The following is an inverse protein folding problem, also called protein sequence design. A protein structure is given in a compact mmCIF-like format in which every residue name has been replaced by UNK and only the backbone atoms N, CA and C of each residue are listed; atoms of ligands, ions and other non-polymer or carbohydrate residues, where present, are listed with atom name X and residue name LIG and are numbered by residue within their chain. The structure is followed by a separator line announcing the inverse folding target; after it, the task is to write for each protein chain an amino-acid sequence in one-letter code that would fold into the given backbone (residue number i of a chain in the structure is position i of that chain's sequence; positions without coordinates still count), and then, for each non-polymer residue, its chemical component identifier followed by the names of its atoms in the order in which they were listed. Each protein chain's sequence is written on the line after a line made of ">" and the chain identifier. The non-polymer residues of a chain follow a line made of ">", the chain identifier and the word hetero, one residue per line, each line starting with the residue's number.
data_IF_053313138728
#
_entry.id   IF_053313138728
#
_cell.length_a   1.000
_cell.length_b   1.000
_cell.length_c   1.000
_cell.angle_alpha   90.00
_cell.angle_beta   90.00
_cell.angle_gamma   90.00
#
_symmetry.space_group_name_H-M   'P 1'
#
loop_
_entity.id
_entity.type
_entity.pdbx_description
1 polymer ?
#
# COMPACT_ATOMS: atom_id res chain seq x y z
N UNK A 1 -23.13 -16.58 65.86
CA UNK A 1 -23.21 -18.18 64.73
C UNK A 1 -23.90 -16.84 63.55
N UNK A 2 -24.83 -16.67 64.03
CA UNK A 2 -25.91 -15.90 62.87
C UNK A 2 -24.97 -14.99 61.86
N UNK A 3 -24.63 -14.12 62.94
CA UNK A 3 -23.28 -12.77 62.65
C UNK A 3 -22.32 -13.48 61.82
N UNK A 4 -21.47 -14.42 61.98
CA UNK A 4 -20.50 -15.23 60.63
C UNK A 4 -21.57 -15.68 59.61
N UNK A 5 -22.60 -16.24 59.27
CA UNK A 5 -23.41 -16.35 58.47
C UNK A 5 -24.06 -15.14 57.48
N UNK A 6 -23.95 -13.86 58.23
CA UNK A 6 -24.54 -13.01 57.57
C UNK A 6 -23.29 -12.37 56.90
N UNK A 7 -22.22 -12.28 57.33
CA UNK A 7 -21.19 -11.80 56.96
C UNK A 7 -20.48 -12.56 56.01
N UNK A 8 -20.52 -13.63 55.79
CA UNK A 8 -20.20 -14.51 54.46
C UNK A 8 -20.95 -14.34 53.65
N UNK A 9 -22.59 -13.84 53.66
CA UNK A 9 -23.79 -14.00 52.62
C UNK A 9 -23.41 -12.86 52.25
N UNK A 10 -22.85 -11.80 52.53
CA UNK A 10 -22.35 -10.44 52.45
C UNK A 10 -21.43 -10.09 51.31
N UNK A 11 -20.19 -11.13 51.53
CA UNK A 11 -19.32 -11.23 50.84
C UNK A 11 -19.30 -12.30 49.69
N UNK A 12 -20.08 -13.24 49.46
CA UNK A 12 -20.62 -13.76 48.44
C UNK A 12 -21.04 -13.16 47.23
N UNK A 13 -21.92 -12.60 47.99
CA UNK A 13 -23.43 -11.72 47.47
C UNK A 13 -22.44 -9.89 46.76
N UNK A 14 -21.18 -9.79 47.45
CA UNK A 14 -20.55 -9.40 46.65
C UNK A 14 -19.28 -9.93 45.79
N UNK A 15 -18.60 -10.47 46.08
CA UNK A 15 -18.08 -11.16 45.29
C UNK A 15 -19.16 -11.64 43.73
N UNK A 16 -20.66 -12.30 43.54
CA UNK A 16 -21.07 -12.15 42.62
C UNK A 16 -21.37 -11.10 41.89
N UNK A 17 -21.64 -10.03 42.19
CA UNK A 17 -21.77 -8.62 41.91
C UNK A 17 -20.59 -8.28 41.12
N UNK A 18 -19.70 -8.86 41.74
CA UNK A 18 -18.13 -8.63 41.13
C UNK A 18 -17.59 -8.99 39.77
N UNK A 19 -17.89 -10.53 39.90
CA UNK A 19 -17.89 -11.29 38.97
C UNK A 19 -18.64 -10.84 37.19
N UNK A 20 -20.09 -10.58 38.12
CA UNK A 20 -21.15 -10.04 36.93
C UNK A 20 -20.79 -8.86 36.01
N UNK A 21 -20.23 -7.85 37.09
CA UNK A 21 -19.82 -6.87 36.94
C UNK A 21 -18.31 -6.60 35.45
N UNK A 22 -17.41 -7.64 36.25
CA UNK A 22 -16.43 -7.46 35.26
C UNK A 22 -16.81 -8.17 33.85
N UNK A 23 -17.23 -9.40 33.73
CA UNK A 23 -17.94 -10.27 32.59
C UNK A 23 -18.81 -9.19 31.60
N UNK A 24 -19.56 -8.42 32.10
CA UNK A 24 -20.02 -6.94 30.85
C UNK A 24 -19.11 -6.29 30.96
N UNK A 25 -17.94 -5.86 31.74
CA UNK A 25 -17.18 -4.35 30.94
C UNK A 25 -16.39 -5.32 30.24
N UNK A 26 -16.19 -6.96 29.85
CA UNK A 26 -15.04 -7.45 29.15
C UNK A 26 -15.79 -7.50 27.74
N UNK A 27 -17.00 -7.30 27.70
CA UNK A 27 -18.09 -7.34 25.98
C UNK A 27 -17.06 -6.36 25.83
N UNK A 28 -17.03 -5.18 26.07
CA UNK A 28 -16.75 -3.78 25.22
C UNK A 28 -15.36 -3.85 25.03
N UNK A 29 -14.13 -4.85 25.40
CA UNK A 29 -12.63 -4.98 25.65
C UNK A 29 -12.74 -5.69 24.64
N UNK A 30 -13.42 -6.80 24.64
CA UNK A 30 -13.11 -7.91 23.31
C UNK A 30 -13.47 -7.28 22.54
N UNK A 31 -14.60 -6.24 22.01
CA UNK A 31 -14.96 -6.11 21.02
C UNK A 31 -13.96 -5.32 20.50
N UNK A 32 -13.44 -4.32 21.19
CA UNK A 32 -12.34 -3.52 20.73
C UNK A 32 -10.93 -4.40 20.04
N UNK A 33 -10.90 -4.93 20.86
CA UNK A 33 -9.35 -6.15 20.33
C UNK A 33 -9.98 -7.30 19.25
N UNK A 34 -11.50 -7.39 19.18
CA UNK A 34 -11.78 -8.44 17.78
C UNK A 34 -12.42 -7.65 17.08
N UNK A 35 -12.52 -6.47 16.77
CA UNK A 35 -12.07 -5.32 15.68
C UNK A 35 -11.46 -5.59 15.01
N UNK A 36 -11.28 -6.80 13.45
CA UNK A 36 -10.92 -5.99 12.34
C UNK A 36 -11.61 -4.55 12.12
N UNK A 37 -10.57 -3.94 11.74
CA UNK A 37 -11.02 -2.54 11.07
C UNK A 37 -12.25 -3.10 10.11
N UNK A 38 -13.03 -2.80 10.04
CA UNK A 38 -14.23 -2.99 9.25
C UNK A 38 -13.62 -2.80 8.13
N UNK A 39 -13.21 -3.56 6.57
CA UNK A 39 -13.05 -2.75 5.60
C UNK A 39 -13.70 -1.48 5.20
N UNK A 40 -13.44 -0.59 5.51
CA UNK A 40 -14.37 0.67 5.00
C UNK A 40 -14.00 0.82 3.68
N UNK A 41 -14.79 -0.44 2.94
CA UNK A 41 -15.55 -0.56 1.45
C UNK A 41 -14.19 -0.80 0.46
N UNK A 42 -14.61 -2.15 0.26
CA UNK A 42 -13.75 -2.71 -1.23
C UNK A 42 -14.52 -1.98 -1.81
N UNK A 43 -14.38 -0.63 -2.40
CA UNK A 43 -14.56 0.26 -3.67
C UNK A 43 -13.67 -0.01 -4.34
N UNK A 44 -14.35 -0.92 -5.52
CA UNK A 44 -13.38 -0.49 -7.09
C UNK A 44 -11.95 -1.57 -7.23
N UNK A 45 -11.34 -1.96 -6.29
CA UNK A 45 -10.02 -3.26 -6.80
C UNK A 45 -10.30 -4.07 -7.51
N UNK A 46 -11.43 -4.60 -8.13
CA UNK A 46 -11.51 -5.72 -8.61
C UNK A 46 -11.50 -6.17 -9.85
N UNK A 47 -10.99 -5.18 -10.86
CA UNK A 47 -10.41 -5.21 -12.69
C UNK A 47 -9.62 -4.70 -12.88
N UNK A 48 -8.77 -3.51 -12.07
CA UNK A 48 -7.46 -3.17 -12.37
C UNK A 48 -6.72 -4.09 -13.74
N UNK A 49 -6.58 -5.48 -13.48
CA UNK A 49 -5.72 -6.09 -13.94
C UNK A 49 -7.08 -6.92 -15.37
N UNK A 50 -7.61 -5.76 -15.61
CA UNK A 50 -8.77 -6.78 -16.69
C UNK A 50 -8.80 -5.52 -17.69
N UNK A 51 -8.46 -4.20 -16.96
CA UNK A 51 -8.65 -2.94 -17.84
C UNK A 51 -6.87 -3.09 -18.73
N UNK A 52 -8.01 -2.84 -20.16
CA UNK A 52 -6.51 -2.62 -20.96
C UNK A 52 -5.71 -1.15 -20.51
N UNK A 53 -4.19 -1.34 -21.57
CA UNK A 53 -3.41 -0.46 -20.83
C UNK A 53 -3.70 0.53 -21.11
N UNK A 54 -3.98 1.14 -21.75
CA UNK A 54 -5.03 2.38 -22.14
C UNK A 54 -5.46 3.14 -21.00
N UNK A 55 -6.21 2.07 -19.89
CA UNK A 55 -7.01 2.18 -19.15
C UNK A 55 -6.62 1.94 -17.80
N UNK A 56 -5.70 1.39 -18.02
CA UNK A 56 -5.04 1.48 -17.00
C UNK A 56 -3.92 2.91 -16.49
N UNK A 57 -3.68 3.40 -17.86
CA UNK A 57 -2.30 4.72 -17.63
C UNK A 57 -4.08 5.51 -17.29
N UNK A 58 -4.97 5.78 -18.04
CA UNK A 58 -6.04 6.68 -17.42
C UNK A 58 -7.02 7.14 -15.73
N UNK A 59 -6.14 5.41 -15.21
CA UNK A 59 -7.13 5.15 -13.80
C UNK A 59 -5.84 5.21 -13.15
N UNK A 60 -4.97 5.28 -13.14
CA UNK A 60 -3.09 6.25 -12.55
C UNK A 60 -3.64 7.45 -11.95
N UNK A 61 -3.66 7.06 -10.69
CA UNK A 61 -3.17 8.46 -10.28
C UNK A 61 -2.23 9.12 -9.89
N UNK A 62 -0.96 8.67 -9.90
CA UNK A 62 0.59 8.62 -9.70
C UNK A 62 1.29 7.75 -10.74
N UNK A 63 1.98 8.72 -11.51
CA UNK A 63 2.80 7.62 -12.46
C UNK A 63 4.51 8.20 -11.83
N UNK A 64 5.05 7.42 -11.50
CA UNK A 64 6.59 7.52 -10.65
C UNK A 64 7.38 6.96 -11.68
N UNK A 65 8.10 7.73 -11.80
CA UNK A 65 9.54 7.18 -12.47
C UNK A 65 10.57 6.82 -11.97
N UNK A 66 11.12 5.54 -11.91
CA UNK A 66 12.87 5.35 -11.60
C UNK A 66 13.52 5.07 -11.98
N UNK A 67 14.92 5.42 -11.77
CA UNK A 67 16.09 4.94 -12.72
C UNK A 67 17.24 4.34 -12.07
N UNK A 68 17.47 3.61 -12.61
CA UNK A 68 18.70 2.42 -11.84
C UNK A 68 19.99 3.28 -11.52
N UNK A 69 20.79 3.33 -10.79
CA UNK A 69 22.08 3.80 -10.60
C UNK A 69 22.84 2.59 -9.93
N UNK A 70 24.22 2.55 -10.65
CA UNK A 70 25.65 1.56 -10.14
C UNK A 70 25.80 1.35 -8.30
N UNK A 71 25.32 0.58 -7.99
CA UNK A 71 25.26 0.15 -6.50
C UNK A 71 27.01 -0.19 -6.23
N UNK A 72 27.84 -0.15 -4.77
CA UNK A 72 29.03 -0.35 -4.61
C UNK A 72 29.22 -1.73 -5.05
N UNK A 73 28.56 -2.61 -5.04
CA UNK A 73 29.25 -4.41 -4.94
C UNK A 73 28.48 -5.20 -6.16
N UNK A 74 28.14 -3.48 -7.59
CA UNK A 74 27.95 -4.20 -9.13
C UNK A 74 26.47 -4.86 -8.88
N UNK A 75 25.52 -4.22 -7.99
CA UNK A 75 24.29 -4.33 -8.05
C UNK A 75 23.54 -2.95 -9.27
N UNK A 76 22.22 -2.72 -9.04
CA UNK A 76 21.51 -2.10 -9.73
C UNK A 76 20.33 -1.24 -8.66
N UNK A 77 20.49 -0.40 -8.24
CA UNK A 77 19.92 0.15 -7.11
C UNK A 77 18.41 1.16 -8.06
N UNK A 78 17.45 1.44 -8.02
CA UNK A 78 16.44 1.84 -8.65
C UNK A 78 16.27 3.29 -7.53
N UNK A 79 15.87 4.38 -8.02
CA UNK A 79 15.86 5.73 -7.66
C UNK A 79 14.83 6.44 -8.11
N UNK A 80 14.13 7.25 -7.03
CA UNK A 80 12.97 8.03 -8.00
C UNK A 80 13.22 9.21 -8.87
N UNK A 81 13.03 9.36 -9.63
CA UNK A 81 13.79 10.31 -10.87
C UNK A 81 12.86 11.45 -11.11
N UNK A 82 11.13 10.89 -11.17
CA UNK A 82 10.47 11.94 -11.70
C UNK A 82 9.00 11.36 -11.21
N UNK A 83 8.33 12.08 -10.69
CA UNK A 83 6.82 11.64 -10.27
C UNK A 83 6.11 12.77 -11.07
N UNK A 84 4.86 12.31 -11.86
CA UNK A 84 3.66 12.65 -12.52
C UNK A 84 2.40 12.26 -11.44
N UNK A 85 1.19 13.26 -11.76
CA UNK A 85 -0.01 13.17 -10.76
C UNK A 85 0.14 14.27 -9.25
N UNK A 86 -1.20 14.22 -8.96
CA UNK A 86 -1.21 14.90 -7.35
C UNK A 86 -0.45 14.28 -6.51
N UNK A 87 0.81 14.04 -6.17
CA UNK A 87 1.41 13.29 -5.37
C UNK A 87 0.85 13.23 -3.69
N UNK A 88 0.31 14.61 -3.44
CA UNK A 88 -0.06 15.83 -2.50
C UNK A 88 -1.18 14.93 -2.14
N UNK A 89 -2.37 14.74 -2.95
CA UNK A 89 -3.46 14.02 -2.93
C UNK A 89 -3.82 13.11 -2.48
N UNK A 90 -2.56 12.16 -2.81
CA UNK A 90 -2.75 11.01 -1.87
C UNK A 90 -1.41 10.45 -1.22
N UNK A 91 -1.41 9.69 -0.68
CA UNK A 91 -0.30 9.48 0.87
C UNK A 91 0.91 8.66 0.06
N UNK A 92 2.09 9.31 -0.65
CA UNK A 92 3.06 8.40 -1.26
C UNK A 92 4.05 8.46 0.16
N UNK A 93 4.40 6.87 0.35
CA UNK A 93 5.21 6.77 0.27
C UNK A 93 7.14 7.43 0.34
N UNK A 94 7.00 7.85 -1.00
CA UNK A 94 8.41 8.07 -1.93
C UNK A 94 8.12 9.40 -2.51
N UNK A 95 9.26 10.09 -2.25
CA UNK A 95 9.69 11.43 -2.64
C UNK A 95 11.00 11.19 -3.81
N UNK A 96 11.06 12.47 -4.89
CA UNK A 96 12.03 12.35 -5.63
C UNK A 96 13.50 12.32 -5.00
N UNK A 97 14.38 11.30 -5.41
CA UNK A 97 15.44 11.12 -4.89
C UNK A 97 15.45 9.63 -4.03
N UNK A 98 13.99 8.98 -3.14
CA UNK A 98 14.44 8.29 -2.71
C UNK A 98 14.94 7.00 -3.55
N UNK A 99 15.66 5.60 -2.42
CA UNK A 99 15.70 4.59 -2.96
C UNK A 99 14.08 3.96 -2.97
N UNK A 100 13.29 3.15 -4.57
CA UNK A 100 12.53 2.37 -4.14
C UNK A 100 12.83 0.70 -3.73
N UNK A 101 12.07 0.62 -2.79
CA UNK A 101 12.39 -0.58 -2.16
C UNK A 101 11.80 -1.53 -3.26
N UNK A 102 12.79 -2.88 -2.70
CA UNK A 102 12.72 -4.11 -3.65
C UNK A 102 13.34 -3.90 -4.84
N UNK A 103 13.61 -2.60 -4.98
CA UNK A 103 14.40 -2.35 -6.82
C UNK A 103 15.62 -2.91 -7.09
N UNK A 104 16.91 -3.56 -6.06
CA UNK A 104 18.10 -3.63 -6.35
C UNK A 104 18.02 -4.97 -7.07
N UNK A 105 18.71 -5.00 -8.20
CA UNK A 105 19.32 -6.41 -8.45
C UNK A 105 20.79 -6.57 -9.22
N UNK A 106 21.13 -7.63 -9.73
CA UNK A 106 22.63 -7.61 -10.17
C UNK A 106 22.34 -8.24 -11.74
N UNK A 107 22.69 -7.10 -12.77
CA UNK A 107 22.16 -7.34 -13.99
C UNK A 107 23.07 -8.56 -14.71
N UNK A 108 22.29 -9.30 -15.63
CA UNK A 108 23.15 -10.24 -16.35
C UNK A 108 23.52 -9.44 -18.07
N UNK A 109 23.92 -10.07 -18.27
CA UNK A 109 24.90 -9.87 -19.40
C UNK A 109 24.23 -9.47 -20.71
N UNK A 110 22.49 -9.73 -20.48
CA UNK A 110 21.67 -8.76 -21.62
C UNK A 110 20.69 -8.32 -21.06
N UNK A 111 20.66 -7.84 -19.73
CA UNK A 111 19.44 -7.09 -18.95
C UNK A 111 20.10 -5.93 -18.52
N UNK A 112 19.91 -5.09 -19.36
CA UNK A 112 20.09 -3.16 -18.86
C UNK A 112 18.65 -3.16 -18.96
N UNK A 113 18.13 -3.42 -17.78
CA UNK A 113 17.02 -2.60 -17.27
C UNK A 113 17.77 -0.74 -17.31
N UNK A 114 17.01 0.21 -17.83
CA UNK A 114 17.37 1.47 -17.65
C UNK A 114 16.62 2.51 -16.82
N UNK A 115 15.38 1.85 -15.74
CA UNK A 115 14.78 2.39 -14.74
C UNK A 115 13.52 1.46 -14.81
N UNK A 116 12.31 2.03 -13.71
CA UNK A 116 10.99 1.05 -13.98
C UNK A 116 10.19 2.19 -13.53
N UNK A 117 8.40 1.58 -13.61
CA UNK A 117 7.72 2.52 -13.20
C UNK A 117 6.85 2.19 -12.41
N UNK A 118 6.12 2.97 -12.08
CA UNK A 118 5.12 2.48 -10.72
C UNK A 118 3.94 3.32 -11.11
N UNK A 119 2.74 2.67 -11.09
CA UNK A 119 1.38 2.95 -11.68
C UNK A 119 0.90 2.70 -10.10
N UNK A 120 0.06 4.22 -9.53
CA UNK A 120 -0.50 3.82 -8.34
C UNK A 120 -1.92 4.37 -8.59
N UNK A 121 -3.14 3.71 -7.53
CA UNK A 121 -4.28 4.05 -8.14
C UNK A 121 -4.49 4.29 -6.17
N UNK A 122 -5.80 4.73 -6.10
CA UNK A 122 -6.78 5.06 -4.92
C UNK A 122 -6.59 5.80 -3.48
N UNK A 123 -5.04 4.61 -3.49
CA UNK A 123 -5.01 5.18 -2.59
C UNK A 123 -3.28 5.44 -2.07
N UNK A 124 -3.01 5.23 -2.97
CA UNK A 124 -1.12 5.82 -3.24
C UNK A 124 0.07 4.64 -2.36
N UNK A 125 -0.83 4.21 -1.69
CA UNK A 125 0.19 3.70 -0.37
C UNK A 125 0.91 2.18 -0.73
N UNK A 126 0.29 1.43 -2.12
CA UNK A 126 0.89 0.34 -2.79
C UNK A 126 0.81 0.46 -4.60
N UNK A 127 1.57 0.31 -5.05
CA UNK A 127 1.78 0.54 -6.47
C UNK A 127 1.05 -0.77 -7.11
N UNK A 128 -0.27 -0.22 -7.95
CA UNK A 128 -0.88 -1.19 -8.84
C UNK A 128 -0.26 -2.69 -9.48
N UNK A 129 0.83 -1.61 -10.55
CA UNK A 129 1.94 -2.20 -12.18
C UNK A 129 3.02 -1.92 -11.23
N UNK A 130 4.08 -2.46 -11.42
CA UNK A 130 5.57 -2.37 -11.90
C UNK A 130 5.53 -3.20 -12.93
N UNK A 131 6.50 -1.80 -13.90
CA UNK A 131 7.24 -2.04 -14.79
C UNK A 131 8.42 -1.69 -15.38
N UNK A 132 9.30 -2.19 -16.31
CA UNK A 132 10.72 -1.78 -16.57
C UNK A 132 11.02 -1.07 -17.76
N UNK A 133 11.81 -0.39 -17.52
CA UNK A 133 12.44 0.18 -19.02
C UNK A 133 13.63 0.04 -19.45
N UNK A 134 13.65 -0.58 -20.69
CA UNK A 134 14.82 -0.50 -21.60
C UNK A 134 15.04 0.08 -22.25
N UNK A 135 15.90 1.80 -22.17
CA UNK A 135 16.51 2.33 -23.56
C UNK A 135 15.24 3.18 -23.85
N UNK A 136 14.54 3.94 -22.44
CA UNK A 136 13.04 4.82 -22.01
C UNK A 136 11.95 3.82 -22.90
N UNK A 137 12.17 2.44 -23.36
CA UNK A 137 10.84 1.67 -23.80
C UNK A 137 10.17 1.14 -22.49
N UNK A 138 9.00 1.29 -22.54
CA UNK A 138 7.85 0.56 -21.35
C UNK A 138 7.76 -0.67 -21.75
N UNK A 139 8.40 -2.04 -21.29
CA UNK A 139 8.44 -3.82 -22.08
C UNK A 139 7.02 -3.55 -21.79
N UNK A 140 6.53 -3.51 -20.60
CA UNK A 140 5.14 -4.17 -20.17
C UNK A 140 4.28 -3.44 -21.36
N UNK A 141 4.04 -2.26 -21.37
CA UNK A 141 3.18 -1.62 -22.41
C UNK A 141 3.56 -1.15 -24.45
N UNK A 142 3.93 -2.78 -24.70
CA UNK A 142 4.10 -2.87 -26.02
C UNK A 142 5.13 -2.41 -26.17
N UNK A 143 6.40 -1.95 -25.88
CA UNK A 143 7.53 -1.15 -25.78
C UNK A 143 7.01 0.46 -26.49
N UNK A 144 6.10 0.69 -25.70
CA UNK A 144 6.01 2.09 -25.82
C UNK A 144 6.78 2.94 -25.35
N UNK A 145 7.02 4.04 -26.14
CA UNK A 145 8.41 4.95 -25.63
C UNK A 145 7.27 5.63 -24.20
N UNK A 146 8.57 5.79 -23.39
CA UNK A 146 8.21 6.74 -21.77
C UNK A 146 7.82 7.99 -21.93
N UNK A 147 7.88 8.54 -23.58
CA UNK A 147 7.39 9.85 -23.42
C UNK A 147 6.03 9.96 -24.08
N UNK A 148 5.17 8.78 -24.83
CA UNK A 148 4.01 8.74 -25.43
C UNK A 148 3.56 8.27 -23.74
N UNK A 149 3.96 7.21 -22.67
CA UNK A 149 3.06 7.42 -21.52
C UNK A 149 2.91 8.07 -20.65
N UNK A 150 3.91 8.78 -20.54
CA UNK A 150 3.70 10.29 -20.11
C UNK A 150 2.51 11.23 -20.70
N UNK A 151 2.55 11.21 -21.92
CA UNK A 151 1.62 12.17 -22.69
C UNK A 151 0.07 11.50 -22.25
N UNK A 152 0.09 10.14 -22.59
CA UNK A 152 -1.46 9.87 -22.42
C UNK A 152 -1.92 9.99 -20.85
N UNK A 153 -1.14 9.74 -19.82
CA UNK A 153 -1.26 9.76 -18.46
C UNK A 153 -1.43 11.41 -18.02
N UNK A 154 -0.95 12.17 -18.39
CA UNK A 154 -1.42 13.94 -18.68
C UNK A 154 -2.90 14.18 -19.31
N UNK A 155 -3.06 13.46 -19.97
CA UNK A 155 -4.43 13.37 -20.73
C UNK A 155 -5.10 13.19 -20.19
N UNK A 156 -5.38 12.12 -19.22
CA UNK A 156 -6.30 11.26 -18.16
C UNK A 156 -6.44 12.47 -17.05
N UNK A 157 -5.67 13.02 -16.92
CA UNK A 157 -6.03 14.23 -15.42
C UNK A 157 -7.17 14.94 -15.88
N UNK A 158 -7.39 15.00 -16.87
CA UNK A 158 -8.60 15.82 -17.10
C UNK A 158 -9.85 15.49 -17.00
#
# INVERSE_FOLDING_TARGET
>A
MIQTFLKGLIFGAGFSIAMVLVSVASIPILNYFTSEPEPETLYKSDNWHSLSDDQQIAQASVLLIGRYEPGPDGSQIGYVAEIHGDADSISMPLVKGDEIPNSKFYPGEHEFRTGLILLYSDNGQVAKRTLYLYDDRVSGFGNMPLTLLVSKFKQGEV
#
